data_IF_052475920172
#
_entry.id   IF_052475920172
#
_cell.length_a   1.000
_cell.length_b   1.000
_cell.length_c   1.000
_cell.angle_alpha   90.00
_cell.angle_beta   90.00
_cell.angle_gamma   90.00
#
_symmetry.space_group_name_H-M   'P 1'
#
loop_
_entity.id
_entity.type
_entity.pdbx_description
1 polymer ?
#
# COMPACT_ATOMS: atom_id res chain seq x y z
N UNK A 1 -3.76 -17.15 3.34
CA UNK A 1 -2.73 -17.05 2.61
C UNK A 1 -2.06 -16.26 4.01
N UNK A 2 -1.27 -15.91 3.83
CA UNK A 2 0.01 -15.67 5.05
C UNK A 2 0.22 -14.21 4.49
N UNK A 3 0.44 -12.97 5.33
CA UNK A 3 0.76 -11.58 5.81
C UNK A 3 2.17 -11.66 4.38
N UNK A 4 3.01 -13.01 5.26
CA UNK A 4 4.59 -12.74 4.23
C UNK A 4 4.26 -13.65 3.01
N UNK A 5 3.10 -13.99 2.39
CA UNK A 5 3.07 -14.29 1.57
C UNK A 5 2.96 -13.56 0.59
N UNK A 6 1.47 -12.28 1.07
CA UNK A 6 1.25 -11.34 0.14
C UNK A 6 2.46 -10.36 0.17
N UNK A 7 3.29 -10.47 0.67
CA UNK A 7 4.08 -8.88 1.20
C UNK A 7 5.71 -9.45 -0.24
N UNK A 8 5.58 -10.46 -0.55
CA UNK A 8 6.30 -10.46 -1.91
C UNK A 8 5.37 -9.94 -2.91
N UNK A 9 4.60 -9.70 -2.64
CA UNK A 9 3.53 -9.20 -4.12
C UNK A 9 3.84 -7.85 -4.45
N UNK A 10 3.99 -7.22 -5.44
CA UNK A 10 4.22 -6.14 -6.35
C UNK A 10 2.81 -5.06 -6.41
N UNK A 11 2.58 -3.91 -6.09
CA UNK A 11 1.64 -3.27 -6.18
C UNK A 11 2.06 -2.18 -6.97
N UNK A 12 0.49 -2.98 -7.53
CA UNK A 12 0.30 -2.03 -8.93
C UNK A 12 -1.26 -1.08 -8.82
N UNK A 13 -1.30 -0.07 -9.26
CA UNK A 13 -2.66 0.89 -9.20
C UNK A 13 -2.77 0.89 -10.04
N UNK A 14 -4.59 0.36 -10.36
CA UNK A 14 -5.35 0.40 -11.54
C UNK A 14 -5.36 1.25 -12.64
N UNK A 15 -5.56 2.30 -12.19
CA UNK A 15 -5.62 3.63 -12.93
C UNK A 15 -3.99 3.68 -13.89
N UNK A 16 -3.04 3.81 -13.69
CA UNK A 16 -1.84 3.68 -14.67
C UNK A 16 -1.27 2.56 -14.81
N UNK A 17 -1.55 1.44 -13.98
CA UNK A 17 -0.71 0.59 -14.17
C UNK A 17 0.47 0.98 -13.82
N UNK A 18 0.47 2.00 -13.08
CA UNK A 18 1.85 2.18 -11.99
C UNK A 18 2.19 1.63 -11.15
N UNK A 19 3.54 1.10 -10.60
CA UNK A 19 4.04 0.12 -9.89
C UNK A 19 4.44 0.79 -8.78
N UNK A 20 4.35 0.55 -7.71
CA UNK A 20 4.51 1.46 -6.62
C UNK A 20 5.28 0.41 -5.28
N UNK A 21 6.33 -0.44 -5.57
CA UNK A 21 7.15 -1.70 -5.17
C UNK A 21 5.89 -2.21 -4.38
N UNK A 22 7.07 -3.01 -3.62
CA UNK A 22 6.42 -4.72 -2.94
C UNK A 22 5.36 -4.03 -1.56
N UNK A 23 4.83 -4.97 -1.08
CA UNK A 23 3.64 -4.87 -0.16
C UNK A 23 4.71 -4.85 0.59
N UNK A 24 5.87 -5.82 0.73
CA UNK A 24 6.83 -5.96 2.29
C UNK A 24 7.62 -4.34 2.57
N UNK A 25 7.44 -3.76 1.45
CA UNK A 25 8.30 -2.38 1.80
C UNK A 25 7.17 -1.26 2.26
N UNK A 26 5.73 -1.75 2.66
CA UNK A 26 5.01 -0.72 3.21
C UNK A 26 4.96 -0.91 4.75
N UNK A 27 4.35 -0.31 4.75
CA UNK A 27 3.36 -0.54 6.61
C UNK A 27 2.37 -0.86 6.79
N UNK A 28 1.84 -2.00 7.40
CA UNK A 28 0.73 -2.49 7.76
C UNK A 28 0.11 -1.74 8.85
N UNK A 29 -1.09 -0.90 8.59
CA UNK A 29 -1.87 -0.24 10.00
C UNK A 29 -3.19 -1.07 10.19
N UNK A 30 -3.36 -1.09 11.57
CA UNK A 30 -4.54 -2.09 11.77
C UNK A 30 -5.00 -1.79 12.59
N UNK A 31 -6.19 -1.58 13.50
CA UNK A 31 -7.23 -1.42 14.30
C UNK A 31 -6.62 -2.16 15.49
N UNK A 32 -5.71 -1.71 16.52
CA UNK A 32 -5.21 -2.53 17.67
C UNK A 32 -6.41 -2.98 18.44
N UNK A 33 -8.04 -2.68 18.71
CA UNK A 33 -8.75 -3.24 18.99
C UNK A 33 -9.57 -4.54 18.52
N UNK A 34 -9.43 -3.96 17.32
CA UNK A 34 -10.02 -5.36 16.26
C UNK A 34 -9.18 -6.16 16.07
N UNK A 35 -8.49 -5.89 15.34
CA UNK A 35 -7.39 -6.72 14.91
C UNK A 35 -7.66 -6.85 13.16
N UNK A 36 -8.48 -5.63 12.97
CA UNK A 36 -8.59 -4.97 11.56
C UNK A 36 -7.76 -4.32 10.62
N UNK A 37 -7.16 -4.88 9.85
CA UNK A 37 -6.12 -4.41 8.60
C UNK A 37 -7.13 -3.40 7.98
N UNK A 38 -6.26 -2.09 8.27
CA UNK A 38 -7.21 -0.51 8.03
C UNK A 38 -6.12 -0.03 6.34
N UNK A 39 -5.51 -0.80 6.12
CA UNK A 39 -4.17 -0.54 5.07
C UNK A 39 -2.46 -0.51 5.07
N UNK A 40 -2.22 -0.04 4.09
CA UNK A 40 -0.48 -0.21 4.01
C UNK A 40 -0.35 1.50 3.58
N UNK A 41 0.29 1.91 4.53
CA UNK A 41 0.95 3.11 4.11
C UNK A 41 2.50 3.10 3.45
N UNK A 42 2.69 3.51 2.38
CA UNK A 42 3.75 3.43 1.34
C UNK A 42 4.73 4.56 2.09
N UNK A 43 6.09 3.96 2.04
CA UNK A 43 7.20 4.83 2.50
C UNK A 43 7.72 5.44 1.51
N UNK A 44 8.37 6.12 1.09
CA UNK A 44 9.39 6.44 0.58
C UNK A 44 10.20 6.80 0.72
N UNK A 45 10.99 6.21 0.02
CA UNK A 45 12.32 5.74 0.53
C UNK A 45 13.45 7.02 0.06
N UNK A 46 13.13 7.95 -0.30
CA UNK A 46 13.93 9.05 -1.11
C UNK A 46 13.38 9.83 -0.78
N UNK A 47 13.56 10.63 0.02
CA UNK A 47 13.76 11.37 0.00
C UNK A 47 14.26 13.06 0.40
N UNK A 48 14.81 13.17 -0.60
CA UNK A 48 15.58 13.87 -1.14
C UNK A 48 15.11 15.05 -1.43
N UNK A 49 14.43 15.52 -1.41
CA UNK A 49 13.37 16.99 -1.05
C UNK A 49 12.73 17.38 -0.46
N UNK A 50 13.00 16.84 0.55
CA UNK A 50 12.81 17.28 1.29
C UNK A 50 11.33 18.42 0.89
N UNK A 51 10.39 18.53 0.95
CA UNK A 51 9.57 19.11 0.89
C UNK A 51 8.60 19.49 1.57
N UNK A 52 8.68 19.73 2.22
CA UNK A 52 7.49 19.57 3.03
C UNK A 52 6.54 19.23 3.52
N UNK A 53 6.26 18.67 2.27
CA UNK A 53 4.62 18.10 2.53
C UNK A 53 5.05 16.93 1.84
N UNK A 54 5.44 16.47 2.48
CA UNK A 54 5.44 14.58 2.45
C UNK A 54 4.35 13.93 1.92
N UNK A 55 4.28 13.22 1.33
CA UNK A 55 2.87 13.55 0.66
C UNK A 55 2.92 11.64 1.19
N UNK A 56 2.42 11.11 2.00
CA UNK A 56 2.07 10.50 2.37
C UNK A 56 0.82 9.30 1.75
N UNK A 57 1.32 8.16 1.03
CA UNK A 57 0.28 7.53 0.67
C UNK A 57 -0.23 6.58 0.99
N UNK A 58 -0.94 5.91 0.87
CA UNK A 58 -1.81 5.25 1.72
C UNK A 58 -2.67 4.32 0.76
N UNK A 59 -2.40 2.78 0.83
CA UNK A 59 -3.73 1.73 0.22
C UNK A 59 -4.49 1.18 1.19
N UNK A 60 -6.05 1.77 1.07
CA UNK A 60 -7.03 1.30 2.23
C UNK A 60 -7.12 -0.28 1.56
N UNK A 61 -7.48 -1.33 2.96
CA UNK A 61 -7.34 -2.54 2.44
C UNK A 61 -8.65 -2.44 1.57
N UNK A 62 -9.91 -1.95 2.08
CA UNK A 62 -10.90 -2.06 0.87
C UNK A 62 -10.61 -1.51 -0.56
N UNK A 63 -9.65 -1.37 -1.07
CA UNK A 63 -9.35 -0.41 -2.51
C UNK A 63 -8.32 -1.46 -2.71
N UNK A 64 -8.07 -2.81 -2.88
CA UNK A 64 -7.24 -3.67 -3.00
C UNK A 64 -8.26 -4.41 -3.86
N UNK A 65 -8.14 -4.80 -4.82
CA UNK A 65 -8.79 -5.57 -5.85
C UNK A 65 -8.74 -7.09 -5.76
N UNK A 66 -7.79 -6.86 -6.17
CA UNK A 66 -7.13 -8.84 -6.15
C UNK A 66 -5.66 -8.90 -5.73
N UNK A 67 -5.50 -10.11 -5.24
CA UNK A 67 -4.52 -10.62 -4.53
C UNK A 67 -4.04 -11.33 -5.20
N UNK A 68 -3.55 -10.85 -6.77
CA UNK A 68 -2.76 -11.94 -7.69
C UNK A 68 -1.53 -13.11 -6.96
N UNK A 69 -0.89 -13.71 -7.71
CA UNK A 69 0.12 -14.92 -7.35
C UNK A 69 1.22 -13.64 -7.80
N UNK A 70 1.77 -13.33 -8.23
CA UNK A 70 2.88 -12.21 -8.18
C UNK A 70 2.48 -10.33 -7.91
N UNK A 71 1.32 -10.13 -8.12
CA UNK A 71 0.80 -8.81 -7.73
C UNK A 71 -0.44 -8.52 -7.14
N UNK A 72 -0.43 -7.28 -6.76
CA UNK A 72 -1.71 -7.01 -6.17
C UNK A 72 -2.33 -5.38 -6.56
N UNK A 73 -3.17 -5.42 -7.00
CA UNK A 73 -3.84 -4.46 -8.05
C UNK A 73 -4.75 -3.87 -7.10
N UNK A 74 -4.85 -2.40 -6.86
CA UNK A 74 -5.59 -1.56 -6.06
C UNK A 74 -5.93 0.01 -6.99
N UNK A 75 -6.84 0.15 -6.06
CA UNK A 75 -7.08 1.55 -6.58
C UNK A 75 -6.35 2.60 -5.91
N UNK A 76 -6.34 3.70 -6.36
CA UNK A 76 -5.21 4.83 -5.65
C UNK A 76 -6.38 5.81 -5.63
N UNK A 77 -6.20 6.38 -4.25
CA UNK A 77 -7.54 7.40 -3.48
C UNK A 77 -6.49 8.24 -3.32
N UNK A 78 -7.09 9.07 -3.42
CA UNK A 78 -6.25 10.45 -3.47
C UNK A 78 -6.58 11.18 -1.89
N UNK A 79 -5.93 11.21 -1.36
CA UNK A 79 -6.22 11.28 -0.01
C UNK A 79 -6.25 10.48 1.17
N UNK A 80 -6.27 10.62 2.03
CA UNK A 80 -6.11 10.32 3.07
C UNK A 80 -6.94 9.84 3.77
N UNK A 81 -7.52 8.85 4.48
CA UNK A 81 -8.75 8.90 4.99
C UNK A 81 -8.83 9.87 6.37
#
# INVERSE_FOLDING_TARGET
MLLSEMAERELIGVKNGEKFGFLAETECVFDEKTGKIIGFELIEPFRFFKSKEEIKRFIRWEDIHIVGENRILFSETKGLP
#
